data_IF_012066850520
#
_entry.id   IF_012066850520
#
_cell.length_a   1.000
_cell.length_b   1.000
_cell.length_c   1.000
_cell.angle_alpha   90.00
_cell.angle_beta   90.00
_cell.angle_gamma   90.00
#
_symmetry.space_group_name_H-M   'P 1'
#
loop_
_entity.id
_entity.type
_entity.pdbx_description
1 polymer ?
#
# COMPACT_ATOMS: atom_id res chain seq x y z
N UNK A 1 -32.74 -6.63 -3.98
CA UNK A 1 -33.32 -7.64 -2.85
C UNK A 1 -31.99 -8.30 -2.89
N UNK A 2 -31.97 -9.24 -4.07
CA UNK A 2 -30.96 -10.45 -4.54
C UNK A 2 -29.61 -10.05 -3.68
N UNK A 3 -28.44 -8.80 -4.44
CA UNK A 3 -27.33 -8.73 -4.12
C UNK A 3 -27.15 -8.35 -3.05
N UNK A 4 -28.20 -8.05 -1.78
CA UNK A 4 -28.32 -7.09 -0.43
C UNK A 4 -28.02 -8.08 0.28
N UNK A 5 -29.31 -9.04 0.02
CA UNK A 5 -28.90 -10.42 1.29
C UNK A 5 -27.42 -11.05 0.85
N UNK A 6 -27.32 -11.12 -0.61
CA UNK A 6 -25.94 -11.90 -0.73
C UNK A 6 -24.74 -11.36 -0.28
N UNK A 7 -24.72 -9.84 -0.17
CA UNK A 7 -23.54 -9.44 0.47
C UNK A 7 -23.69 -9.40 2.07
N UNK A 8 -24.98 -9.37 2.99
CA UNK A 8 -24.90 -9.18 3.70
C UNK A 8 -24.69 -10.96 4.61
N UNK A 9 -25.23 -11.67 3.62
CA UNK A 9 -24.43 -13.47 3.90
C UNK A 9 -23.00 -13.65 4.03
N UNK A 10 -22.78 -13.05 2.91
CA UNK A 10 -20.84 -13.13 2.45
C UNK A 10 -20.32 -12.64 4.00
N UNK A 11 -20.37 -11.61 4.13
CA UNK A 11 -19.72 -10.67 5.22
C UNK A 11 -20.27 -11.72 6.85
N UNK A 12 -21.75 -11.87 7.07
CA UNK A 12 -22.23 -12.94 7.90
C UNK A 12 -21.06 -14.36 7.87
N UNK A 13 -20.92 -14.79 7.33
CA UNK A 13 -20.40 -16.19 6.56
C UNK A 13 -18.72 -16.08 7.13
N UNK A 14 -18.15 -14.92 6.83
CA UNK A 14 -16.71 -14.20 6.85
C UNK A 14 -16.41 -14.13 8.55
N UNK A 15 -17.53 -13.20 9.12
CA UNK A 15 -17.21 -12.59 10.53
C UNK A 15 -17.32 -14.25 11.38
N UNK A 16 -18.09 -14.97 11.36
CA UNK A 16 -18.37 -16.35 11.92
C UNK A 16 -17.37 -16.98 11.56
N UNK A 17 -16.96 -17.03 10.43
CA UNK A 17 -15.69 -18.11 10.49
C UNK A 17 -14.30 -17.66 11.14
N UNK A 18 -14.00 -16.01 11.34
CA UNK A 18 -13.07 -15.85 12.15
C UNK A 18 -13.61 -15.83 13.36
N UNK A 19 -14.47 -16.05 13.87
CA UNK A 19 -14.85 -16.24 15.48
C UNK A 19 -14.92 -17.71 15.59
N UNK A 20 -14.83 -18.85 14.65
CA UNK A 20 -15.25 -20.31 14.77
C UNK A 20 -13.79 -21.01 15.31
N UNK A 21 -14.06 -21.51 16.96
CA UNK A 21 -13.46 -22.66 16.79
C UNK A 21 -12.93 -23.92 16.24
N UNK A 22 -13.98 -24.24 15.53
CA UNK A 22 -13.82 -25.30 15.03
C UNK A 22 -13.19 -25.39 13.29
N UNK A 23 -11.69 -25.94 13.53
CA UNK A 23 -10.87 -25.77 12.10
C UNK A 23 -11.58 -26.41 10.92
N UNK A 24 -11.99 -27.18 11.10
CA UNK A 24 -13.38 -27.97 9.77
C UNK A 24 -13.98 -27.20 9.06
N UNK A 25 -14.88 -26.22 10.52
CA UNK A 25 -15.55 -25.25 9.66
C UNK A 25 -15.39 -24.17 8.69
N UNK A 26 -14.19 -23.82 9.45
CA UNK A 26 -13.38 -22.45 9.01
C UNK A 26 -12.80 -22.77 8.09
N UNK A 27 -12.12 -24.19 7.95
CA UNK A 27 -11.14 -24.21 6.59
C UNK A 27 -12.70 -24.78 5.03
N UNK A 28 -13.85 -25.29 5.76
CA UNK A 28 -14.62 -25.28 5.03
C UNK A 28 -15.06 -24.25 4.04
N UNK A 29 -15.42 -22.51 4.94
CA UNK A 29 -16.25 -21.91 4.43
C UNK A 29 -14.65 -20.85 3.94
N UNK A 30 -13.87 -20.78 3.88
CA UNK A 30 -12.92 -20.16 3.35
C UNK A 30 -12.54 -21.39 2.28
N UNK A 31 -12.51 -22.31 2.30
CA UNK A 31 -12.45 -22.95 0.50
C UNK A 31 -13.80 -22.75 -0.64
N UNK A 32 -14.63 -22.67 0.62
CA UNK A 32 -16.11 -22.25 0.06
C UNK A 32 -16.04 -20.62 -0.64
N UNK A 33 -15.58 -19.66 0.03
CA UNK A 33 -15.32 -18.61 -0.24
C UNK A 33 -14.24 -17.98 -0.96
N UNK A 34 -12.98 -18.67 -1.33
CA UNK A 34 -12.28 -18.47 -2.65
C UNK A 34 -12.81 -19.39 -3.35
N UNK A 35 -13.12 -20.03 -3.47
CA UNK A 35 -13.88 -20.48 -5.15
C UNK A 35 -15.08 -19.70 -5.68
N UNK A 36 -16.01 -19.19 -4.77
CA UNK A 36 -17.18 -17.95 -4.95
C UNK A 36 -16.09 -17.28 -5.76
N UNK A 37 -14.81 -16.53 -5.11
CA UNK A 37 -14.54 -15.60 -5.73
C UNK A 37 -13.63 -16.01 -6.82
N UNK A 38 -13.06 -17.06 -7.25
CA UNK A 38 -12.29 -17.13 -8.44
C UNK A 38 -13.30 -17.50 -9.52
N UNK A 39 -14.33 -18.12 -9.42
CA UNK A 39 -15.23 -18.03 -10.28
C UNK A 39 -15.96 -16.57 -10.27
N UNK A 40 -15.75 -15.68 -9.61
CA UNK A 40 -16.37 -14.08 -10.35
C UNK A 40 -17.62 -14.24 -9.86
N UNK A 41 -18.26 -15.09 -8.95
CA UNK A 41 -19.90 -14.84 -8.75
C UNK A 41 -19.64 -13.95 -7.11
N UNK A 42 -18.40 -13.97 -6.39
CA UNK A 42 -17.98 -13.06 -5.03
C UNK A 42 -16.90 -12.01 -5.59
N UNK A 43 -17.88 -11.02 -5.26
CA UNK A 43 -16.61 -9.97 -5.65
C UNK A 43 -16.51 -8.35 -4.48
N UNK A 44 -16.26 -8.69 -3.11
CA UNK A 44 -16.09 -7.95 -2.19
C UNK A 44 -14.97 -7.65 -1.48
N UNK A 45 -14.39 -6.68 -1.80
CA UNK A 45 -12.91 -6.01 -0.82
C UNK A 45 -13.29 -6.50 0.51
N UNK A 46 -14.11 -6.41 1.02
CA UNK A 46 -14.29 -6.88 2.51
C UNK A 46 -14.15 -8.00 2.75
N UNK A 47 -14.71 -8.95 2.02
CA UNK A 47 -14.52 -10.40 2.35
C UNK A 47 -12.55 -10.83 2.11
N UNK A 48 -12.34 -10.13 0.86
CA UNK A 48 -11.15 -10.51 0.50
C UNK A 48 -10.35 -9.78 1.34
N UNK A 49 -10.46 -9.06 2.25
CA UNK A 49 -9.89 -8.46 3.18
C UNK A 49 -9.29 -9.19 4.49
N UNK A 50 -10.33 -9.25 5.26
CA UNK A 50 -11.16 -10.48 5.97
C UNK A 50 -10.02 -11.65 5.72
N UNK A 51 -10.27 -12.27 4.46
CA UNK A 51 -9.34 -13.50 4.11
C UNK A 51 -8.02 -13.20 4.24
N UNK A 52 -7.40 -11.62 4.02
CA UNK A 52 -5.92 -12.04 4.06
C UNK A 52 -5.32 -11.37 5.86
N UNK A 53 -6.20 -11.57 6.38
CA UNK A 53 -6.29 -11.05 7.55
C UNK A 53 -6.08 -11.90 8.50
N UNK A 54 -7.29 -13.43 8.24
CA UNK A 54 -7.17 -14.99 8.46
C UNK A 54 -6.30 -15.58 8.47
N UNK A 55 -5.26 -15.26 6.88
CA UNK A 55 -4.30 -15.74 6.60
C UNK A 55 -3.11 -15.60 7.27
N UNK A 56 -2.83 -14.27 8.10
CA UNK A 56 -1.61 -13.95 8.94
C UNK A 56 -1.93 -14.44 9.95
N UNK A 57 -3.40 -14.09 10.91
CA UNK A 57 -3.34 -14.68 11.93
C UNK A 57 -3.34 -15.79 12.74
N UNK A 58 -2.32 -15.40 13.58
CA UNK A 58 -1.25 -15.92 14.84
C UNK A 58 -2.59 -17.83 15.15
N UNK A 59 -3.47 -17.79 15.33
CA UNK A 59 -4.69 -18.49 15.94
C UNK A 59 -5.35 -19.20 14.80
N UNK A 60 -5.14 -19.19 13.80
CA UNK A 60 -4.87 -20.35 12.52
C UNK A 60 -3.82 -20.68 11.69
N UNK A 61 -2.67 -21.02 12.36
CA UNK A 61 -1.47 -21.55 12.44
C UNK A 61 -1.57 -23.25 12.90
N UNK A 62 -2.25 -23.73 13.50
CA UNK A 62 -2.46 -25.32 13.51
C UNK A 62 -3.99 -25.52 12.24
N UNK A 63 -4.30 -24.42 11.56
CA UNK A 63 -5.46 -24.32 10.66
C UNK A 63 -4.82 -25.04 9.12
N UNK A 64 -3.43 -26.38 9.36
CA UNK A 64 -2.90 -26.39 7.75
C UNK A 64 -4.06 -26.04 6.43
N UNK A 65 -5.17 -27.06 6.73
CA UNK A 65 -6.28 -26.70 5.65
C UNK A 65 -6.43 -25.55 5.10
N UNK A 66 -6.91 -24.66 5.85
CA UNK A 66 -6.84 -23.10 5.54
C UNK A 66 -6.21 -22.48 5.18
N UNK A 67 -4.54 -22.51 5.91
CA UNK A 67 -3.39 -22.03 5.09
C UNK A 67 -2.91 -22.01 3.82
N UNK A 68 -2.70 -23.94 3.85
CA UNK A 68 -2.82 -24.28 1.97
C UNK A 68 -3.74 -23.63 1.26
N UNK A 69 -4.98 -23.77 1.80
CA UNK A 69 -5.95 -23.31 0.70
C UNK A 69 -5.90 -21.80 0.04
N UNK A 70 -5.93 -20.64 1.09
CA UNK A 70 -5.23 -19.02 1.11
C UNK A 70 -3.96 -19.18 0.64
N UNK A 71 -3.09 -19.78 0.93
CA UNK A 71 -1.73 -20.05 0.05
C UNK A 71 -1.42 -19.72 -1.59
N UNK A 72 -2.71 -21.45 -1.91
CA UNK A 72 -2.81 -21.26 -3.52
C UNK A 72 -4.14 -20.10 -4.04
N UNK A 73 -4.67 -19.84 -3.18
CA UNK A 73 -6.10 -18.98 -3.49
C UNK A 73 -5.45 -17.62 -3.96
N UNK A 74 -4.77 -17.05 -2.75
CA UNK A 74 -4.09 -15.77 -3.46
C UNK A 74 -3.27 -14.91 -4.24
N UNK A 75 -2.70 -15.79 -4.36
CA UNK A 75 -1.09 -15.84 -5.73
C UNK A 75 -2.21 -16.10 -6.97
N UNK A 76 -3.30 -16.77 -7.15
CA UNK A 76 -4.00 -17.52 -8.47
C UNK A 76 -5.29 -16.44 -8.41
N UNK A 77 -5.62 -15.75 -7.32
CA UNK A 77 -6.97 -14.91 -7.23
C UNK A 77 -5.98 -13.51 -7.57
N UNK A 78 -4.55 -13.16 -7.19
CA UNK A 78 -4.87 -11.91 -7.66
C UNK A 78 -3.87 -11.53 -9.06
N UNK A 79 -3.16 -12.67 -9.61
CA UNK A 79 -2.49 -12.67 -10.70
C UNK A 79 -2.94 -13.26 -11.76
N UNK A 80 -4.50 -13.44 -11.68
CA UNK A 80 -5.68 -14.22 -12.83
C UNK A 80 -6.35 -13.01 -13.78
N UNK A 81 -6.03 -11.78 -12.98
CA UNK A 81 -6.45 -10.54 -13.73
C UNK A 81 -6.46 -9.36 -12.80
N UNK A 82 -5.90 -8.41 -14.20
CA UNK A 82 -6.12 -7.02 -13.43
C UNK A 82 -6.85 -6.53 -12.18
N UNK A 83 -8.87 -6.91 -12.51
CA UNK A 83 -9.45 -6.20 -12.05
C UNK A 83 -9.31 -7.62 -10.28
N UNK A 84 -8.83 -8.52 -10.17
CA UNK A 84 -8.64 -9.24 -8.93
C UNK A 84 -7.38 -8.30 -8.27
N UNK A 85 -6.28 -7.90 -8.97
CA UNK A 85 -5.05 -7.06 -8.65
C UNK A 85 -5.67 -5.37 -8.01
N UNK A 86 -6.35 -5.21 -8.39
CA UNK A 86 -7.34 -4.23 -8.42
C UNK A 86 -7.53 -3.81 -7.10
N UNK A 87 -8.81 -5.45 -6.93
CA UNK A 87 -9.11 -5.47 -5.89
C UNK A 87 -8.46 -5.71 -4.23
N UNK A 88 -7.28 -6.30 -4.84
CA UNK A 88 -6.32 -5.97 -3.61
C UNK A 88 -5.11 -5.32 -3.52
N UNK A 89 -4.96 -4.31 -4.65
CA UNK A 89 -4.05 -3.00 -4.16
C UNK A 89 -5.65 -2.29 -3.33
N UNK A 90 -6.76 -2.26 -3.27
CA UNK A 90 -7.69 -1.12 -3.13
C UNK A 90 -7.68 -1.37 -1.35
N UNK A 91 -7.48 -3.05 -0.86
CA UNK A 91 -7.17 -3.04 0.73
C UNK A 91 -5.26 -3.37 1.06
N UNK A 92 -5.25 -3.29 0.58
CA UNK A 92 -3.34 -3.10 0.32
C UNK A 92 -3.32 -2.67 2.19
N UNK A 93 -3.37 -0.84 1.91
CA UNK A 93 -2.67 -0.15 2.75
C UNK A 93 -3.60 -0.29 4.12
N UNK A 94 -5.23 -0.39 4.09
CA UNK A 94 -5.80 -0.79 5.47
C UNK A 94 -5.65 -1.82 5.96
N UNK A 95 -5.68 -3.17 5.24
CA UNK A 95 -5.09 -4.57 5.80
C UNK A 95 -3.25 -4.23 6.53
N UNK A 96 -2.85 -3.78 5.48
CA UNK A 96 -1.25 -3.66 6.41
C UNK A 96 -1.41 -3.14 7.47
N UNK A 97 -1.96 -1.99 7.71
CA UNK A 97 -2.17 -1.62 8.90
C UNK A 97 -2.93 -2.00 10.38
N UNK A 98 -3.86 -2.82 9.80
CA UNK A 98 -4.40 -3.05 10.72
C UNK A 98 -3.32 -4.93 11.03
N UNK A 99 -2.86 -5.51 10.43
CA UNK A 99 -1.77 -6.67 10.96
C UNK A 99 -0.58 -6.04 11.50
N UNK A 100 -0.15 -5.11 11.09
CA UNK A 100 0.59 -4.19 12.02
C UNK A 100 0.19 -3.80 13.39
N UNK A 101 -0.88 -3.21 13.71
CA UNK A 101 -1.45 -3.05 14.74
C UNK A 101 -1.63 -4.21 15.71
N UNK A 102 -2.23 -5.20 15.17
CA UNK A 102 -2.44 -6.96 15.75
C UNK A 102 -1.16 -7.51 15.77
N UNK A 103 0.25 -6.91 15.20
CA UNK A 103 1.28 -7.66 15.70
C UNK A 103 2.06 -7.20 16.72
N UNK A 104 1.64 -6.24 16.77
CA UNK A 104 2.00 -5.40 18.50
C UNK A 104 1.41 -6.66 19.50
N UNK A 105 0.27 -7.02 19.81
CA UNK A 105 0.18 -7.65 20.59
C UNK A 105 0.30 -9.39 20.80
N UNK A 106 0.52 -10.01 19.30
CA UNK A 106 1.05 -11.38 19.06
C UNK A 106 1.84 -11.74 19.71
N UNK A 107 1.92 -12.99 20.28
CA UNK A 107 3.13 -13.70 21.20
C UNK A 107 4.14 -14.02 20.17
N UNK A 108 5.34 -13.42 19.69
CA UNK A 108 6.29 -13.98 19.08
C UNK A 108 6.79 -15.00 19.05
N UNK A 109 7.18 -15.93 18.35
CA UNK A 109 7.14 -17.33 18.27
C UNK A 109 7.73 -17.65 16.79
N UNK A 110 8.47 -18.82 16.59
CA UNK A 110 9.08 -19.33 15.34
C UNK A 110 7.75 -19.28 14.31
N UNK A 111 6.59 -19.57 14.64
CA UNK A 111 5.54 -19.24 13.23
C UNK A 111 4.97 -17.75 12.96
N UNK A 112 5.55 -17.14 14.03
CA UNK A 112 5.40 -15.86 13.72
C UNK A 112 5.82 -15.08 12.60
N UNK A 113 4.97 -14.48 11.28
CA UNK A 113 5.77 -13.83 10.31
C UNK A 113 5.95 -12.54 10.53
N UNK A 114 7.14 -12.08 10.50
CA UNK A 114 7.75 -10.86 10.52
C UNK A 114 6.73 -9.64 9.90
N UNK A 115 6.29 -8.59 9.94
CA UNK A 115 5.95 -7.65 9.63
C UNK A 115 5.98 -6.59 8.03
N UNK A 116 7.97 -7.16 7.47
CA UNK A 116 8.37 -6.68 6.25
C UNK A 116 7.66 -7.83 5.38
N UNK A 117 8.03 -9.18 6.19
CA UNK A 117 7.54 -10.34 5.16
C UNK A 117 5.82 -10.35 4.74
N UNK A 118 5.29 -10.32 5.89
CA UNK A 118 3.62 -9.46 5.34
C UNK A 118 3.73 -8.81 4.53
N UNK A 119 4.16 -7.42 4.61
CA UNK A 119 4.04 -6.67 3.52
C UNK A 119 4.76 -6.65 2.30
N UNK A 120 6.21 -7.57 2.20
CA UNK A 120 6.72 -8.14 0.85
C UNK A 120 5.50 -8.73 0.08
N UNK A 121 4.83 -9.63 0.90
CA UNK A 121 3.77 -10.67 0.57
C UNK A 121 2.72 -9.97 -0.21
N UNK A 122 1.93 -9.08 0.32
CA UNK A 122 1.10 -8.18 -0.03
C UNK A 122 1.41 -7.51 -0.92
N UNK A 123 2.98 -6.73 -1.58
CA UNK A 123 3.43 -5.94 -2.53
C UNK A 123 3.53 -7.44 -3.70
N UNK A 124 3.60 -8.39 -3.52
CA UNK A 124 3.36 -9.55 -4.05
C UNK A 124 2.27 -9.98 -5.24
N UNK A 125 1.53 -9.56 -4.55
CA UNK A 125 -0.24 -9.83 -4.55
C UNK A 125 -0.14 -8.21 -5.72
N UNK A 126 0.10 -7.74 -4.99
CA UNK A 126 -0.57 -6.59 -5.99
C UNK A 126 0.45 -5.74 -7.05
N UNK A 127 1.73 -6.88 -7.76
CA UNK A 127 2.44 -6.49 -8.72
C UNK A 127 1.55 -7.07 -10.12
N UNK A 128 2.06 -5.75 -10.82
CA UNK A 128 1.06 -5.92 -12.57
C UNK A 128 1.68 -6.58 -13.50
N UNK A 129 3.30 -6.70 -12.86
CA UNK A 129 4.22 -7.47 -13.85
C UNK A 129 3.79 -8.65 -13.54
N UNK A 130 2.91 -9.35 -12.53
CA UNK A 130 2.56 -10.57 -12.49
C UNK A 130 1.21 -11.59 -12.94
N UNK A 131 0.55 -10.10 -13.96
CA UNK A 131 -0.88 -10.52 -14.07
C UNK A 131 -0.68 -11.52 -15.43
N UNK A 132 -1.55 -12.82 -15.54
CA UNK A 132 -1.60 -12.97 -16.84
C UNK A 132 -2.04 -13.27 -17.71
N UNK A 133 -1.09 -12.52 -18.94
CA UNK A 133 -1.13 -12.28 -19.83
C UNK A 133 -2.34 -12.11 -20.74
N UNK A 134 -2.68 -14.34 -20.53
CA UNK A 134 -3.29 -14.72 -21.86
C UNK A 134 -4.61 -14.20 -21.54
N UNK A 135 -5.59 -14.10 -20.90
CA UNK A 135 -6.84 -13.96 -20.86
C UNK A 135 -6.92 -12.09 -20.85
N UNK A 136 -5.98 -11.18 -21.02
CA UNK A 136 -6.06 -10.14 -20.97
C UNK A 136 -5.95 -9.17 -21.92
N UNK A 137 -6.31 -8.07 -22.98
CA UNK A 137 -5.95 -7.27 -23.62
C UNK A 137 -4.96 -6.29 -23.00
N UNK A 138 -3.44 -6.74 -23.56
CA UNK A 138 -2.58 -5.34 -23.20
C UNK A 138 -2.54 -4.26 -22.07
N UNK A 139 -3.83 -3.30 -22.72
CA UNK A 139 -4.20 -2.15 -22.61
C UNK A 139 -5.21 -1.75 -21.47
N UNK A 140 -5.10 -2.98 -20.47
CA UNK A 140 -5.64 -2.66 -19.75
C UNK A 140 -5.61 -2.98 -18.49
N UNK A 141 -4.13 -2.88 -18.35
CA UNK A 141 -3.13 -3.25 -17.56
C UNK A 141 -2.39 -2.12 -17.11
N UNK A 142 -2.69 -1.56 -15.45
CA UNK A 142 -1.91 -0.26 -15.01
C UNK A 142 -0.57 -0.79 -14.64
N UNK A 143 0.67 -1.20 -15.74
CA UNK A 143 1.73 -1.36 -15.06
C UNK A 143 2.23 0.01 -14.01
N UNK A 144 2.10 1.15 -14.31
CA UNK A 144 2.35 1.94 -13.16
C UNK A 144 1.67 1.84 -12.13
N UNK A 145 0.32 0.93 -11.55
CA UNK A 145 0.00 0.85 -10.12
C UNK A 145 0.57 1.06 -9.31
N UNK A 146 1.59 0.56 -8.78
CA UNK A 146 2.79 0.69 -7.85
C UNK A 146 2.81 2.23 -7.10
N UNK A 147 3.29 2.96 -7.86
CA UNK A 147 3.19 4.07 -7.69
C UNK A 147 2.23 4.86 -7.02
N UNK A 148 0.82 4.06 -7.30
CA UNK A 148 0.03 4.97 -6.24
C UNK A 148 -0.33 4.27 -4.95
N UNK A 149 0.19 3.11 -4.63
CA UNK A 149 0.40 2.17 -3.91
C UNK A 149 1.04 3.02 -2.92
N UNK A 150 2.38 3.87 -3.10
CA UNK A 150 3.34 4.51 -3.10
C UNK A 150 3.09 5.86 -2.48
N UNK A 151 2.57 6.42 -2.93
CA UNK A 151 1.60 7.55 -3.11
C UNK A 151 0.75 7.41 -1.42
N UNK A 152 0.20 6.81 -1.66
CA UNK A 152 -0.94 6.34 -0.43
C UNK A 152 -0.02 5.99 0.64
N UNK A 153 1.09 5.01 0.78
CA UNK A 153 1.87 4.92 2.27
C UNK A 153 2.59 5.90 2.53
N UNK A 154 2.76 7.07 1.83
CA UNK A 154 3.54 7.91 1.99
C UNK A 154 2.50 8.93 2.52
N UNK A 155 1.53 8.93 2.34
CA UNK A 155 0.55 10.17 2.46
C UNK A 155 0.01 9.78 3.88
N UNK A 156 0.40 8.26 4.18
CA UNK A 156 -0.01 7.81 5.75
C UNK A 156 0.99 7.86 6.57
N UNK A 157 2.40 8.35 5.87
CA UNK A 157 3.57 8.60 6.76
C UNK A 157 3.05 10.13 7.14
N UNK A 158 2.50 11.12 7.28
CA UNK A 158 2.43 12.19 7.33
C UNK A 158 0.98 12.13 8.63
N UNK A 159 0.91 11.71 9.12
CA UNK A 159 -0.31 11.15 9.96
C UNK A 159 0.28 10.12 11.40
N UNK A 160 0.78 9.13 10.71
CA UNK A 160 1.34 8.36 11.38
C UNK A 160 2.47 8.25 12.38
N UNK A 161 2.30 7.89 13.69
CA UNK A 161 3.09 8.28 15.11
C UNK A 161 3.89 7.18 15.39
N UNK A 162 3.46 5.78 15.13
CA UNK A 162 3.99 4.81 15.47
C UNK A 162 5.62 4.71 14.70
N UNK A 163 6.64 4.62 15.56
CA UNK A 163 7.72 4.34 15.13
C UNK A 163 8.44 3.38 14.01
N UNK A 164 7.59 1.67 14.83
CA UNK A 164 7.75 0.82 13.78
C UNK A 164 6.84 0.73 12.54
N UNK A 165 6.03 1.23 12.56
CA UNK A 165 4.79 1.17 11.36
C UNK A 165 5.62 2.28 10.06
N UNK A 166 6.40 3.72 11.31
CA UNK A 166 7.17 4.33 9.90
C UNK A 166 8.16 3.80 9.36
N UNK A 167 8.82 3.10 10.25
CA UNK A 167 10.19 2.63 10.04
C UNK A 167 9.68 1.42 8.54
N UNK A 168 8.58 0.95 8.68
CA UNK A 168 8.09 -0.24 8.09
C UNK A 168 7.47 0.27 6.64
N UNK A 169 6.88 1.17 6.72
CA UNK A 169 6.50 2.02 5.37
C UNK A 169 7.30 2.38 4.73
N UNK A 170 8.64 3.26 5.46
CA UNK A 170 9.99 3.72 4.41
C UNK A 170 10.24 2.20 3.64
N UNK A 171 10.42 0.84 4.56
CA UNK A 171 11.24 -0.18 3.93
C UNK A 171 10.34 -0.74 2.50
N UNK A 172 9.05 -1.09 2.83
CA UNK A 172 7.91 -1.01 1.46
C UNK A 172 8.11 -0.52 0.49
N UNK A 173 8.31 1.19 1.01
CA UNK A 173 8.52 1.68 -0.58
C UNK A 173 9.82 1.50 -1.77
N UNK A 174 10.57 0.79 -0.69
CA UNK A 174 11.41 0.05 -1.57
C UNK A 174 11.30 -1.32 -1.85
N UNK A 175 9.94 -1.86 -2.27
CA UNK A 175 9.62 -2.72 -2.75
C UNK A 175 8.73 -2.81 -3.77
N UNK A 176 8.40 -1.89 -4.07
CA UNK A 176 7.09 -1.87 -5.02
C UNK A 176 7.95 -1.63 -6.63
N UNK A 177 7.17 -2.26 -7.42
CA UNK A 177 8.02 -2.02 -8.38
C UNK A 177 7.71 -0.98 -9.58
N UNK A 178 8.53 0.28 -9.01
CA UNK A 178 8.30 1.40 -10.09
C UNK A 178 9.35 2.10 -10.91
N UNK A 179 8.65 2.12 -12.10
CA UNK A 179 9.79 2.22 -13.50
C UNK A 179 9.28 2.83 -14.24
N UNK A 180 9.59 3.50 -15.65
CA UNK A 180 9.16 4.80 -16.74
C UNK A 180 7.24 4.23 -16.91
N UNK A 181 6.78 2.79 -16.96
CA UNK A 181 5.32 2.66 -17.02
C UNK A 181 4.41 3.54 -16.01
N UNK A 182 5.20 4.16 -15.00
CA UNK A 182 4.45 4.88 -13.84
C UNK A 182 4.09 6.02 -14.53
N UNK A 183 5.12 6.63 -15.30
CA UNK A 183 4.58 7.92 -16.01
C UNK A 183 4.99 9.35 -15.06
N UNK A 184 5.15 10.31 -16.23
CA UNK A 184 6.35 11.21 -15.04
C UNK A 184 5.10 12.02 -14.16
N UNK A 185 4.03 12.24 -14.03
CA UNK A 185 2.97 12.70 -12.99
C UNK A 185 3.14 12.10 -12.05
N UNK A 186 3.16 10.57 -11.48
CA UNK A 186 3.15 10.15 -10.66
C UNK A 186 4.72 10.00 -9.74
N UNK A 187 5.82 10.02 -10.42
CA UNK A 187 6.91 10.24 -10.50
C UNK A 187 7.17 11.70 -9.43
N UNK A 188 6.53 12.62 -10.30
CA UNK A 188 6.48 14.39 -9.72
C UNK A 188 5.99 13.99 -8.41
N UNK A 189 4.59 13.67 -8.22
CA UNK A 189 3.83 13.91 -7.11
C UNK A 189 4.68 12.81 -6.10
N UNK A 190 5.43 11.14 -6.33
CA UNK A 190 6.31 10.88 -5.26
C UNK A 190 7.32 11.50 -4.80
N UNK A 191 7.94 12.14 -5.66
CA UNK A 191 8.70 13.12 -5.40
C UNK A 191 8.55 14.33 -4.45
N UNK A 192 7.28 15.30 -4.90
CA UNK A 192 6.86 16.06 -3.52
C UNK A 192 6.67 16.35 -2.20
N UNK A 193 5.67 14.32 -2.60
CA UNK A 193 5.59 13.89 -1.34
C UNK A 193 6.53 13.16 -0.63
N UNK A 194 7.85 12.93 -0.55
CA UNK A 194 8.62 12.39 -0.21
C UNK A 194 9.56 13.75 0.16
N UNK A 195 10.01 14.67 -0.69
CA UNK A 195 10.69 15.72 0.22
C UNK A 195 10.12 16.66 1.20
N UNK A 196 8.42 16.72 1.05
CA UNK A 196 7.73 17.48 1.96
C UNK A 196 7.51 16.37 3.31
N UNK A 197 7.95 15.65 3.52
CA UNK A 197 7.57 14.20 4.39
C UNK A 197 9.13 14.79 5.70
N UNK A 198 10.19 15.09 4.40
CA UNK A 198 11.22 14.95 5.48
C UNK A 198 11.39 16.20 6.25
N UNK A 199 10.33 17.67 5.46
CA UNK A 199 10.64 18.89 6.09
C UNK A 199 9.92 18.90 7.16
N UNK A 200 7.86 18.57 6.89
CA UNK A 200 7.14 18.46 7.94
C UNK A 200 6.76 17.61 8.42
N UNK A 201 7.16 16.17 8.62
CA UNK A 201 7.56 14.57 9.31
C UNK A 201 8.17 14.33 9.52
N UNK A 202 9.74 14.79 9.96
CA UNK A 202 10.93 13.95 9.33
C UNK A 202 11.02 12.99 10.31
N UNK A 203 11.41 11.88 10.14
CA UNK A 203 12.01 10.34 10.58
C UNK A 203 13.35 10.65 11.55
N UNK A 204 12.83 10.17 12.50
CA UNK A 204 14.04 9.98 13.89
C UNK A 204 14.51 8.79 13.52
N UNK A 205 14.46 7.58 13.30
CA UNK A 205 14.77 6.37 13.22
C UNK A 205 15.91 6.11 11.14
N UNK A 206 17.08 5.77 11.72
CA UNK A 206 17.93 5.57 10.81
C UNK A 206 18.19 5.32 9.74
N UNK A 207 17.00 3.63 10.00
CA UNK A 207 16.78 2.45 8.94
C UNK A 207 16.00 3.06 8.14
N UNK A 208 14.55 3.64 8.69
CA UNK A 208 13.34 4.67 8.15
C UNK A 208 14.35 5.71 7.04
N UNK A 209 15.14 6.35 7.77
CA UNK A 209 15.95 7.58 7.25
C UNK A 209 16.81 7.07 5.60
N UNK A 210 17.28 6.10 6.02
CA UNK A 210 17.98 5.63 4.59
C UNK A 210 17.57 5.12 3.78
N UNK A 211 16.45 4.09 4.16
CA UNK A 211 14.89 3.61 3.43
C UNK A 211 14.41 4.97 2.25
N UNK A 212 14.01 5.50 3.37
CA UNK A 212 13.20 7.21 2.60
C UNK A 212 14.38 7.47 1.63
N UNK A 213 15.39 7.59 1.86
CA UNK A 213 16.78 8.56 0.83
C UNK A 213 17.03 7.74 -0.16
N UNK A 214 16.81 5.98 -0.05
CA UNK A 214 17.59 4.88 -0.83
C UNK A 214 16.07 5.18 -2.46
N UNK A 215 15.16 5.24 -1.87
CA UNK A 215 13.46 5.47 -1.92
C UNK A 215 13.94 6.72 -3.12
N UNK A 216 14.08 7.96 -2.55
CA UNK A 216 14.23 9.20 -3.27
C UNK A 216 15.26 9.19 -3.73
N UNK A 217 16.52 8.77 -4.02
CA UNK A 217 17.41 8.61 -5.23
C UNK A 217 16.95 7.54 -6.30
N UNK A 218 16.12 6.65 -6.16
CA UNK A 218 15.31 5.64 -7.24
C UNK A 218 14.22 6.93 -7.85
N UNK A 219 13.63 7.35 -7.46
CA UNK A 219 12.91 8.36 -7.82
C UNK A 219 13.35 9.42 -8.68
N UNK A 220 14.69 10.19 -8.23
CA UNK A 220 15.64 11.36 -9.04
C UNK A 220 16.49 10.47 -10.11
N UNK A 221 16.64 9.65 -10.45
CA UNK A 221 17.63 9.08 -11.10
C UNK A 221 16.45 8.40 -12.32
N UNK A 222 15.20 8.98 -12.42
CA UNK A 222 14.13 8.79 -13.16
C UNK A 222 14.47 10.18 -13.94
N UNK A 223 14.36 11.04 -13.85
CA UNK A 223 14.77 12.52 -14.24
C UNK A 223 16.20 13.12 -15.23
N UNK A 224 17.10 12.23 -14.96
CA UNK A 224 18.68 12.01 -14.96
C UNK A 224 19.20 13.20 -14.71
N UNK A 225 18.78 14.97 -14.16
CA UNK A 225 19.26 15.70 -13.56
C UNK A 225 18.09 16.21 -12.29
N UNK A 226 16.97 16.51 -12.60
CA UNK A 226 16.31 16.95 -11.98
C UNK A 226 14.75 17.25 -12.63
N UNK A 227 13.47 17.17 -11.88
CA UNK A 227 12.43 17.34 -12.14
C UNK A 227 12.16 18.62 -13.23
N UNK A 228 11.48 18.77 -14.23
CA UNK A 228 11.01 19.45 -14.62
C UNK A 228 9.36 20.61 -13.77
N UNK A 229 9.59 21.87 -14.25
CA UNK A 229 8.51 22.42 -14.02
C UNK A 229 7.44 21.40 -13.99
N UNK A 230 6.38 21.60 -13.30
CA UNK A 230 4.68 21.66 -13.80
C UNK A 230 4.56 22.29 -14.54
N UNK A 231 3.99 22.06 -15.34
CA UNK A 231 3.07 22.38 -16.85
C UNK A 231 1.83 22.13 -16.10
N UNK A 232 0.84 22.98 -17.07
CA UNK A 232 -0.79 23.91 -16.43
C UNK A 232 -1.45 22.70 -15.52
N UNK A 233 -1.39 21.14 -16.74
CA UNK A 233 -2.16 19.99 -16.49
C UNK A 233 -1.31 19.31 -15.50
N UNK A 234 -0.23 19.14 -15.40
CA UNK A 234 0.14 18.21 -14.28
C UNK A 234 -0.38 19.00 -13.41
N UNK A 235 0.07 20.53 -12.85
CA UNK A 235 -0.57 21.00 -11.84
C UNK A 235 -1.95 20.90 -11.43
N UNK A 236 -2.93 20.82 -12.40
CA UNK A 236 -4.09 20.28 -12.10
C UNK A 236 -3.82 18.85 -11.51
N UNK A 237 -3.50 17.89 -11.94
CA UNK A 237 -3.35 16.75 -11.54
C UNK A 237 -2.36 16.47 -10.21
N UNK A 238 -1.59 17.40 -9.49
CA UNK A 238 -0.97 17.28 -8.29
C UNK A 238 -1.94 18.19 -7.59
N UNK A 239 -3.25 18.80 -8.06
CA UNK A 239 -3.75 19.47 -6.90
C UNK A 239 -3.96 18.97 -5.49
N UNK A 240 -4.66 18.20 -5.67
CA UNK A 240 -4.95 16.96 -4.21
C UNK A 240 -3.82 17.12 -3.60
N UNK A 241 -2.62 16.56 -4.06
CA UNK A 241 -1.33 16.33 -2.91
C UNK A 241 -0.81 17.91 -2.85
N UNK A 242 -1.01 18.56 -3.18
CA UNK A 242 -0.43 19.95 -2.74
C UNK A 242 -1.37 20.38 -1.90
N UNK A 243 -2.84 20.63 -2.17
CA UNK A 243 -3.60 21.07 -0.98
C UNK A 243 -3.52 19.84 0.50
N UNK A 244 -3.15 18.75 0.51
CA UNK A 244 -2.85 17.82 1.28
C UNK A 244 -1.68 17.98 1.59
N UNK A 245 -0.71 18.14 1.36
CA UNK A 245 0.58 19.04 1.87
C UNK A 245 0.44 20.22 2.60
N UNK A 246 0.02 21.15 2.18
CA UNK A 246 -0.44 22.35 2.79
C UNK A 246 -1.61 22.83 3.61
N UNK A 247 -2.47 21.92 4.00
CA UNK A 247 -2.94 21.56 4.98
C UNK A 247 -2.31 20.84 6.13
N UNK A 248 -1.04 20.33 6.44
CA UNK A 248 -0.22 19.55 7.27
C UNK A 248 -0.34 21.03 8.21
N UNK A 249 -0.04 20.56 9.49
CA UNK A 249 -0.23 21.69 10.55
C UNK A 249 1.65 20.94 11.01
N UNK A 250 2.05 22.52 10.56
CA UNK A 250 4.09 21.97 10.98
C UNK A 250 4.48 21.23 12.25
N UNK A 251 4.49 20.68 12.67
CA UNK A 251 5.90 20.48 14.17
C UNK A 251 6.67 21.37 14.63
N UNK A 252 6.26 21.55 15.86
CA UNK A 252 6.85 22.72 16.47
C UNK A 252 8.89 22.08 15.89
N UNK A 253 9.33 23.45 15.75
CA UNK A 253 10.42 23.35 15.70
C UNK A 253 11.91 23.17 16.12
N UNK A 254 11.78 22.30 17.12
CA UNK A 254 12.59 21.71 17.52
C UNK A 254 13.63 20.54 17.06
N UNK A 255 13.13 20.10 15.57
CA UNK A 255 13.96 19.16 14.99
C UNK A 255 14.83 19.64 13.98
N UNK A 256 14.63 20.84 13.47
CA UNK A 256 15.42 21.21 12.20
C UNK A 256 16.81 22.13 12.50
N UNK A 257 17.40 22.09 14.17
CA UNK A 257 18.93 22.56 13.84
C UNK A 257 20.04 21.73 13.22
N UNK A 258 19.90 21.10 12.03
CA UNK A 258 20.85 20.04 11.14
C UNK A 258 20.59 19.47 10.24
N UNK A 259 20.05 20.72 8.69
CA UNK A 259 20.64 20.83 8.03
C UNK A 259 20.08 22.09 7.01
N UNK A 260 21.28 23.03 7.65
CA UNK A 260 21.00 24.26 6.08
C UNK A 260 21.87 23.99 5.11
N UNK A 261 22.02 23.07 4.62
CA UNK A 261 22.83 22.65 3.78
C UNK A 261 22.00 21.91 2.59
N UNK A 262 21.81 21.51 1.58
CA UNK A 262 20.47 20.87 0.11
C UNK A 262 19.31 21.74 0.46
N UNK A 263 19.21 22.84 0.26
CA UNK A 263 17.76 23.80 -0.24
C UNK A 263 18.09 23.76 -1.76
N UNK A 264 18.78 23.42 -2.66
CA UNK A 264 18.63 23.24 -4.00
C UNK A 264 17.89 22.32 -4.67
N UNK A 265 17.06 21.60 -4.14
CA UNK A 265 16.18 20.63 -5.45
C UNK A 265 15.01 21.20 -5.02
N UNK A 266 14.18 21.62 -4.10
CA UNK A 266 12.85 21.65 -3.91
C UNK A 266 12.16 23.17 -3.94
N UNK A 267 13.18 23.81 -3.96
CA UNK A 267 13.08 25.58 -4.59
C UNK A 267 12.05 25.88 -5.70
N UNK A 268 12.72 24.89 -7.07
CA UNK A 268 11.82 24.93 -8.55
C UNK A 268 10.44 24.48 -8.36
N UNK A 269 10.50 23.58 -7.55
CA UNK A 269 8.81 23.59 -6.84
C UNK A 269 8.36 24.16 -6.43
N UNK A 270 8.81 24.92 -5.59
CA UNK A 270 8.20 25.70 -4.32
C UNK A 270 7.76 26.94 -4.95
N UNK A 271 8.42 27.53 -6.32
CA UNK A 271 8.18 29.01 -6.55
C UNK A 271 6.86 29.89 -7.04
N UNK A 272 5.57 28.78 -7.53
CA UNK A 272 4.41 28.65 -8.09
C UNK A 272 3.41 29.31 -6.94
N UNK A 273 2.85 28.83 -5.74
CA UNK A 273 2.17 29.51 -4.73
C UNK A 273 1.77 30.61 -4.70
N UNK A 274 2.92 31.96 -4.93
CA UNK A 274 3.19 32.84 -4.58
C UNK A 274 2.32 33.77 -6.04
N UNK A 275 2.38 33.24 -6.88
CA UNK A 275 1.54 34.14 -8.34
C UNK A 275 0.02 33.83 -8.46
N UNK A 276 -0.61 33.21 -7.55
CA UNK A 276 -2.47 33.05 -7.92
C UNK A 276 -2.71 34.15 -6.93
N UNK A 277 -1.80 34.83 -6.06
CA UNK A 277 -2.15 36.27 -5.37
C UNK A 277 -2.03 37.72 -5.78
N UNK A 278 -2.18 37.74 -7.02
CA UNK A 278 -1.75 38.94 -7.66
C UNK A 278 -2.91 39.45 -9.06
#
# INVERSE_FOLDING_TARGET
MSDILMAYGYSTIVSSTRQNENEQVQAIAVIGLSKLMLSKTLRDKYVLKELVLLYFDSDTVSNLRLRQCLSYFFPVFCHSSFENQTLMQEIFLPTLIELLKEYKYVDKNDNTVPPLQIAQQLVDWTNPFKVVKSEQTEDTIDYGSHAELAISVIRELFSETDKDIRKLFCQVLNKFQIDESAGVVRFKKLTFLVGNLKTKRPLIDSVARNALNKFENALLNYFDDAPDALDDNELEQLKDIVEFVDNLEELPSRALRSRRSKENAISHLRSYSEYSSS
#
